data_IF_480053966427
#
_entry.id   IF_480053966427
#
_cell.length_a   1.000
_cell.length_b   1.000
_cell.length_c   1.000
_cell.angle_alpha   90.00
_cell.angle_beta   90.00
_cell.angle_gamma   90.00
#
_symmetry.space_group_name_H-M   'P 1'
#
loop_
_entity.id
_entity.type
_entity.pdbx_description
1 polymer ?
#
# COMPACT_ATOMS: atom_id res chain seq x y z
N UNK A 1 25.78 41.95 36.29
CA UNK A 1 27.15 41.02 36.06
C UNK A 1 25.82 39.29 35.84
N UNK A 2 26.06 38.90 34.48
CA UNK A 2 25.91 38.05 33.62
C UNK A 2 26.74 37.40 33.55
N UNK A 3 26.60 35.61 33.64
CA UNK A 3 27.55 34.96 32.82
C UNK A 3 27.22 34.26 31.44
N UNK A 4 28.09 34.08 30.93
CA UNK A 4 28.11 33.79 29.03
C UNK A 4 27.46 32.33 29.00
N UNK A 5 26.87 32.08 27.90
CA UNK A 5 26.81 30.71 26.88
C UNK A 5 27.92 30.44 26.48
N UNK A 6 28.46 29.37 26.15
CA UNK A 6 29.35 28.43 25.93
C UNK A 6 28.85 27.61 24.82
N UNK A 7 29.24 27.65 23.65
CA UNK A 7 28.92 27.12 22.69
C UNK A 7 30.77 26.29 21.92
N UNK A 8 30.11 24.71 22.65
CA UNK A 8 31.10 24.37 21.79
C UNK A 8 31.30 22.91 20.73
N UNK A 9 31.49 23.80 19.60
CA UNK A 9 31.80 23.36 18.21
C UNK A 9 32.56 21.85 18.17
N UNK A 10 31.80 20.81 18.15
CA UNK A 10 32.89 19.41 18.18
C UNK A 10 32.93 19.37 16.55
N UNK A 11 34.33 18.98 16.27
CA UNK A 11 35.34 19.11 14.85
C UNK A 11 35.13 17.39 14.39
N UNK A 12 34.94 17.44 13.10
CA UNK A 12 35.59 17.04 11.99
C UNK A 12 36.23 15.61 12.47
N UNK A 13 35.54 14.78 11.65
CA UNK A 13 36.30 13.51 10.81
C UNK A 13 37.46 12.45 10.96
N UNK A 14 36.58 11.57 10.02
CA UNK A 14 37.22 9.72 9.52
C UNK A 14 36.99 8.41 10.56
N UNK A 15 35.89 7.73 9.75
CA UNK A 15 36.79 6.63 9.58
C UNK A 15 36.04 6.18 8.62
N UNK A 16 36.79 5.84 7.31
CA UNK A 16 37.05 4.95 6.50
C UNK A 16 37.25 3.85 6.71
N UNK A 17 36.82 2.58 6.72
CA UNK A 17 37.54 1.47 6.70
C UNK A 17 36.07 0.12 5.94
N UNK A 18 36.68 -0.19 4.94
CA UNK A 18 36.03 -1.07 4.03
C UNK A 18 36.19 -2.29 4.63
N UNK A 19 35.74 -3.66 4.72
CA UNK A 19 35.99 -5.25 4.24
C UNK A 19 34.22 -5.40 3.97
N UNK A 20 34.52 -6.72 2.54
CA UNK A 20 33.82 -7.28 1.82
C UNK A 20 33.43 -8.53 2.83
N UNK A 21 32.37 -9.36 2.44
CA UNK A 21 32.35 -10.60 2.30
C UNK A 21 31.05 -11.29 1.76
N UNK A 22 31.06 -11.34 0.16
CA UNK A 22 30.66 -12.41 -0.33
C UNK A 22 29.75 -13.56 0.43
N UNK A 23 28.92 -14.56 -0.17
CA UNK A 23 28.23 -15.80 -0.07
C UNK A 23 27.02 -16.45 -0.49
N UNK A 24 27.30 -16.75 -1.64
CA UNK A 24 26.37 -17.79 -2.20
C UNK A 24 24.95 -17.09 -2.85
N UNK A 25 24.97 -17.49 -3.96
CA UNK A 25 24.42 -17.88 -5.57
C UNK A 25 24.10 -19.19 -4.79
N UNK A 26 22.62 -19.81 -4.94
CA UNK A 26 22.13 -21.14 -4.96
C UNK A 26 21.14 -21.42 -5.91
N UNK A 27 21.37 -21.83 -7.11
CA UNK A 27 19.84 -21.94 -8.15
C UNK A 27 19.65 -23.37 -8.36
N UNK A 28 18.58 -23.56 -8.58
CA UNK A 28 18.04 -24.89 -9.45
C UNK A 28 17.87 -26.16 -8.61
N UNK A 29 16.50 -26.25 -8.90
CA UNK A 29 15.61 -27.15 -9.02
C UNK A 29 14.32 -26.98 -9.12
N UNK A 30 14.12 -27.50 -10.79
CA UNK A 30 13.56 -28.58 -11.80
C UNK A 30 12.54 -29.59 -10.64
N UNK A 31 11.35 -29.18 -11.62
CA UNK A 31 10.40 -29.73 -11.48
C UNK A 31 8.50 -29.49 -12.28
N UNK A 32 8.94 -29.52 -13.30
CA UNK A 32 8.12 -29.21 -14.77
C UNK A 32 7.93 -30.56 -15.27
N UNK A 33 7.05 -31.58 -14.79
CA UNK A 33 6.82 -32.56 -15.52
C UNK A 33 5.41 -32.78 -16.17
N UNK A 34 6.00 -32.64 -17.82
CA UNK A 34 4.51 -33.11 -18.71
C UNK A 34 5.37 -34.62 -18.87
N UNK A 35 4.35 -35.66 -19.01
CA UNK A 35 4.50 -36.94 -19.13
C UNK A 35 3.31 -37.49 -19.65
N UNK A 36 3.10 -37.47 -21.01
CA UNK A 36 1.98 -38.20 -21.76
C UNK A 36 2.95 -39.34 -22.28
N UNK A 37 1.94 -40.90 -21.88
CA UNK A 37 2.83 -41.95 -22.69
C UNK A 37 1.35 -43.30 -22.04
N UNK A 38 1.22 -43.62 -22.87
CA UNK A 38 -0.26 -45.14 -22.87
C UNK A 38 0.20 -46.08 -22.67
N UNK A 39 0.19 -47.68 -22.60
CA UNK A 39 -0.98 -48.11 -23.53
C UNK A 39 -1.95 -49.43 -22.53
N UNK A 40 -2.79 -49.42 -22.73
CA UNK A 40 -3.77 -51.17 -22.93
C UNK A 40 -3.33 -52.20 -22.02
N UNK A 41 -5.03 -52.21 -21.59
CA UNK A 41 -5.05 -53.71 -21.34
C UNK A 41 -6.82 -53.36 -20.79
N UNK A 42 -7.25 -53.99 -21.50
CA UNK A 42 -9.27 -54.67 -21.43
C UNK A 42 -8.89 -55.96 -21.17
N UNK A 43 -10.64 -56.69 -20.80
CA UNK A 43 -11.49 -55.93 -20.14
C UNK A 43 -12.29 -57.05 -19.05
N UNK A 44 -12.80 -56.55 -18.19
CA UNK A 44 -14.07 -57.06 -17.54
C UNK A 44 -14.87 -56.05 -16.38
N UNK A 45 -16.26 -56.63 -16.23
CA UNK A 45 -17.69 -55.85 -16.06
C UNK A 45 -17.69 -55.24 -14.77
N UNK A 46 -18.46 -54.45 -14.81
CA UNK A 46 -19.86 -54.08 -14.02
C UNK A 46 -20.13 -52.62 -14.29
N UNK A 47 -21.28 -52.20 -14.56
CA UNK A 47 -21.52 -51.19 -14.35
C UNK A 47 -22.02 -50.19 -12.68
N UNK A 48 -21.26 -49.77 -12.21
CA UNK A 48 -21.57 -48.99 -11.28
C UNK A 48 -21.93 -47.87 -11.66
N UNK A 49 -23.04 -46.75 -10.55
CA UNK A 49 -24.13 -46.64 -11.02
C UNK A 49 -23.37 -44.83 -10.81
N UNK A 50 -24.18 -44.10 -12.23
CA UNK A 50 -23.44 -43.00 -12.38
C UNK A 50 -23.24 -41.59 -11.21
N UNK A 51 -22.30 -41.53 -10.93
CA UNK A 51 -21.92 -40.39 -10.16
C UNK A 51 -22.23 -39.01 -10.66
N UNK A 52 -23.44 -38.89 -10.31
CA UNK A 52 -23.40 -37.25 -10.42
C UNK A 52 -22.64 -36.33 -10.52
N UNK A 53 -22.37 -36.24 -11.54
CA UNK A 53 -21.72 -34.63 -11.54
C UNK A 53 -22.21 -33.27 -11.39
N UNK A 54 -22.28 -33.21 -10.47
CA UNK A 54 -22.99 -31.84 -9.57
C UNK A 54 -21.81 -31.17 -10.55
N UNK A 55 -22.97 -30.40 -11.76
CA UNK A 55 -22.36 -29.32 -12.06
C UNK A 55 -21.64 -28.53 -10.98
N UNK A 56 -20.60 -27.32 -11.42
CA UNK A 56 -19.83 -26.73 -10.72
C UNK A 56 -20.86 -25.62 -9.85
N UNK A 57 -21.30 -25.57 -9.11
CA UNK A 57 -22.39 -24.30 -8.88
C UNK A 57 -21.92 -22.98 -9.20
N UNK A 58 -22.00 -22.55 -10.01
CA UNK A 58 -22.27 -20.84 -10.47
C UNK A 58 -22.35 -20.35 -8.94
N UNK A 59 -21.05 -20.19 -8.54
CA UNK A 59 -21.12 -19.65 -7.20
C UNK A 59 -21.20 -17.96 -7.47
N UNK A 60 -23.00 -17.80 -7.61
CA UNK A 60 -22.94 -16.46 -7.55
C UNK A 60 -22.30 -15.58 -6.93
N UNK A 61 -21.41 -14.56 -7.97
CA UNK A 61 -20.78 -13.75 -7.10
C UNK A 61 -21.17 -12.69 -5.73
N UNK A 62 -20.70 -13.31 -4.59
CA UNK A 62 -20.68 -12.50 -3.50
C UNK A 62 -20.84 -11.60 -3.80
N UNK A 63 -21.93 -10.04 -3.70
CA UNK A 63 -22.23 -8.94 -4.02
C UNK A 63 -21.25 -8.45 -2.86
N UNK A 64 -20.15 -7.36 -3.16
CA UNK A 64 -18.77 -7.05 -2.75
C UNK A 64 -19.83 -6.31 -1.54
N UNK A 65 -19.14 -6.59 0.00
CA UNK A 65 -18.87 -5.76 1.25
C UNK A 65 -19.44 -4.42 0.90
N UNK A 66 -20.36 -3.62 1.27
CA UNK A 66 -20.44 -2.41 1.40
C UNK A 66 -19.35 -1.46 2.65
N UNK A 67 -18.05 -1.41 2.48
CA UNK A 67 -18.03 -0.83 3.28
C UNK A 67 -17.61 0.74 2.95
N UNK A 68 -18.25 1.72 2.58
CA UNK A 68 -18.55 3.17 2.23
C UNK A 68 -19.25 3.69 3.35
N UNK A 69 -20.31 2.81 4.11
CA UNK A 69 -21.29 3.04 4.95
C UNK A 69 -19.89 3.60 6.32
N UNK A 70 -18.89 2.57 6.44
CA UNK A 70 -18.21 2.84 7.39
C UNK A 70 -16.93 4.19 6.55
N UNK A 71 -16.38 3.68 6.45
CA UNK A 71 -15.31 4.01 6.13
C UNK A 71 -15.06 5.97 5.17
N UNK A 72 -16.30 5.45 4.30
CA UNK A 72 -16.22 7.45 3.25
C UNK A 72 -16.40 8.79 4.64
N UNK A 73 -17.37 8.76 5.61
CA UNK A 73 -17.12 9.61 7.09
C UNK A 73 -15.62 9.85 7.55
N UNK A 74 -15.31 8.70 7.77
CA UNK A 74 -13.38 8.78 8.41
C UNK A 74 -12.28 9.11 7.55
N UNK A 75 -12.52 9.02 6.03
CA UNK A 75 -11.67 9.59 4.78
C UNK A 75 -12.15 11.22 4.52
N UNK A 76 -13.35 11.49 4.70
CA UNK A 76 -14.01 12.97 4.11
C UNK A 76 -13.45 13.53 5.53
N UNK A 77 -14.07 13.39 6.43
CA UNK A 77 -13.72 13.97 7.71
C UNK A 77 -11.97 14.14 7.82
N UNK A 78 -11.12 13.55 7.40
CA UNK A 78 -10.16 13.49 7.16
C UNK A 78 -8.99 14.56 5.82
N UNK A 79 -9.78 14.67 5.66
CA UNK A 79 -9.41 15.73 4.65
C UNK A 79 -10.59 17.15 4.42
N UNK A 80 -11.60 17.20 5.04
CA UNK A 80 -12.18 18.20 5.63
C UNK A 80 -11.75 19.03 5.98
N UNK A 81 -11.06 20.47 6.27
CA UNK A 81 -11.01 21.37 6.77
C UNK A 81 -10.08 22.13 5.69
N UNK A 82 -9.66 23.56 6.53
CA UNK A 82 -8.54 24.30 6.27
C UNK A 82 -6.80 23.51 6.67
N UNK A 83 -6.59 22.71 6.47
CA UNK A 83 -5.03 22.15 6.35
C UNK A 83 -4.47 22.90 5.56
N UNK A 84 -4.78 23.55 4.73
CA UNK A 84 -3.68 24.21 3.29
C UNK A 84 -2.17 24.82 3.95
N UNK A 85 -2.27 24.59 5.38
CA UNK A 85 -0.88 25.65 6.10
C UNK A 85 -0.44 24.21 7.05
N UNK A 86 -0.85 23.43 7.31
CA UNK A 86 -0.38 22.27 7.60
C UNK A 86 1.10 22.17 7.44
N UNK A 87 0.68 21.63 5.86
CA UNK A 87 2.09 21.06 5.20
C UNK A 87 2.35 22.35 4.36
N UNK A 88 2.64 23.47 4.95
CA UNK A 88 3.56 24.84 4.09
C UNK A 88 4.35 23.93 3.54
N UNK A 89 5.60 23.61 4.91
CA UNK A 89 6.93 22.69 4.69
C UNK A 89 7.10 21.81 4.80
N UNK A 90 7.15 21.38 3.86
CA UNK A 90 7.31 19.47 3.44
C UNK A 90 7.49 18.57 4.70
N UNK A 91 8.70 18.91 5.52
CA UNK A 91 9.41 18.00 6.58
C UNK A 91 9.51 18.31 7.68
N UNK A 92 8.20 19.88 7.87
CA UNK A 92 8.46 20.28 9.13
C UNK A 92 7.62 18.95 10.13
N UNK A 93 7.75 19.30 11.34
CA UNK A 93 6.70 18.40 12.49
C UNK A 93 5.36 18.29 12.28
N UNK A 94 4.77 18.97 12.11
CA UNK A 94 3.33 19.23 12.37
C UNK A 94 2.98 18.44 10.23
N UNK A 95 3.86 19.04 9.52
CA UNK A 95 3.37 18.68 8.35
C UNK A 95 3.77 16.50 8.57
N UNK A 96 4.82 16.18 8.83
CA UNK A 96 4.74 14.75 9.07
C UNK A 96 3.86 13.85 10.26
N UNK A 97 3.31 14.47 10.91
CA UNK A 97 2.60 14.47 12.30
C UNK A 97 0.88 14.19 11.31
N UNK A 98 0.78 14.76 10.50
CA UNK A 98 -0.13 15.14 9.46
C UNK A 98 -0.41 13.94 8.54
N UNK A 99 0.54 13.82 7.60
CA UNK A 99 0.68 12.77 6.77
C UNK A 99 0.41 11.43 7.02
N UNK A 100 1.25 11.54 8.41
CA UNK A 100 1.42 10.28 8.94
C UNK A 100 0.17 9.74 8.88
N UNK A 101 -0.81 10.33 10.07
CA UNK A 101 -2.03 10.11 10.13
C UNK A 101 -3.51 9.53 9.02
N UNK A 102 -3.17 10.45 8.31
CA UNK A 102 -3.90 9.99 6.84
C UNK A 102 -3.64 8.79 6.47
N UNK A 103 -2.24 8.11 6.66
CA UNK A 103 -1.23 7.46 6.04
C UNK A 103 -1.94 6.21 6.65
N UNK A 104 -1.95 6.45 7.89
CA UNK A 104 -2.70 5.32 9.06
C UNK A 104 -3.72 4.73 8.32
N UNK A 105 -4.85 6.35 8.34
CA UNK A 105 -6.24 5.91 7.96
C UNK A 105 -5.98 4.92 6.73
N UNK A 106 -5.51 4.91 5.56
CA UNK A 106 -5.78 4.86 4.92
C UNK A 106 -5.47 2.88 4.90
N UNK A 107 -4.21 2.85 5.09
CA UNK A 107 -3.90 1.40 5.72
C UNK A 107 -4.98 0.61 7.14
N UNK A 108 -5.69 1.23 7.45
CA UNK A 108 -6.71 0.97 8.46
C UNK A 108 -8.04 0.35 7.20
N UNK A 109 -7.93 1.28 5.96
CA UNK A 109 -9.12 0.73 4.81
C UNK A 109 -8.83 -0.59 4.33
N UNK A 110 -6.93 -0.68 3.84
CA UNK A 110 -7.01 -1.34 3.55
C UNK A 110 -6.80 -2.74 4.55
N UNK A 111 -6.70 -3.09 5.38
CA UNK A 111 -6.78 -4.19 6.43
C UNK A 111 -8.28 -4.56 6.30
N UNK A 112 -9.15 -3.53 6.48
CA UNK A 112 -10.34 -3.42 6.52
C UNK A 112 -11.08 -4.37 5.04
N UNK A 113 -10.41 -4.18 3.87
CA UNK A 113 -10.58 -4.95 2.85
C UNK A 113 -10.33 -5.74 2.56
N UNK A 114 -9.06 -6.43 3.16
CA UNK A 114 -8.61 -7.67 3.69
C UNK A 114 -8.90 -8.51 4.31
N UNK A 115 -9.36 -7.52 5.28
CA UNK A 115 -9.96 -8.69 6.31
C UNK A 115 -11.68 -9.20 6.21
N UNK A 116 -12.34 -8.38 4.84
CA UNK A 116 -13.57 -8.75 4.40
C UNK A 116 -13.38 -10.08 3.42
N UNK A 117 -11.81 -9.94 2.97
CA UNK A 117 -11.38 -11.11 2.01
C UNK A 117 -11.85 -10.24 0.18
N UNK A 118 -12.11 -9.04 0.18
CA UNK A 118 -12.72 -8.44 -0.94
C UNK A 118 -12.07 -7.41 -2.12
N UNK A 119 -10.42 -8.14 -1.59
CA UNK A 119 -9.46 -7.09 -2.13
C UNK A 119 -10.50 -7.36 -4.15
N UNK A 120 -10.26 -8.22 -4.20
CA UNK A 120 -10.76 -8.35 -5.86
C UNK A 120 -11.70 -7.51 -6.78
N UNK A 121 -12.96 -7.40 -5.24
CA UNK A 121 -14.17 -6.24 -5.42
C UNK A 121 -13.81 -4.90 -5.08
N UNK A 122 -12.27 -4.66 -5.05
CA UNK A 122 -11.82 -2.71 -4.86
C UNK A 122 -11.08 -2.89 -5.59
N UNK A 123 -10.82 -2.95 -6.90
CA UNK A 123 -9.34 -3.13 -7.95
C UNK A 123 -9.48 -1.48 -7.50
N UNK A 124 -9.59 -0.47 -7.90
CA UNK A 124 -9.43 1.22 -7.99
C UNK A 124 -8.87 1.70 -6.33
N UNK A 125 -9.67 1.13 -5.47
CA UNK A 125 -9.56 1.09 -4.07
C UNK A 125 -7.78 0.86 -3.84
N UNK A 126 -8.05 -0.43 -4.17
CA UNK A 126 -6.35 -0.97 -4.10
C UNK A 126 -5.60 -0.33 -4.74
N UNK A 127 -5.87 0.13 -5.75
CA UNK A 127 -4.76 0.99 -6.45
C UNK A 127 -4.40 2.39 -6.14
N UNK A 128 -5.53 2.99 -5.97
CA UNK A 128 -5.71 4.42 -4.92
C UNK A 128 -4.29 3.89 -3.39
N UNK A 129 -4.98 3.39 -2.79
CA UNK A 129 -3.94 2.63 -1.58
C UNK A 129 -2.62 2.57 -1.79
N UNK A 130 -2.05 1.87 -3.38
CA UNK A 130 -0.91 1.52 -3.16
C UNK A 130 -0.21 2.89 -3.68
N UNK A 131 -1.01 3.88 -4.74
CA UNK A 131 -0.13 5.25 -4.56
C UNK A 131 -0.31 5.67 -3.13
N UNK A 132 -0.31 5.61 -2.20
CA UNK A 132 -0.70 6.32 -1.27
C UNK A 132 0.75 5.99 -0.25
N UNK A 133 1.05 4.28 -0.65
CA UNK A 133 1.90 3.66 0.34
C UNK A 133 3.08 4.17 -0.51
N UNK A 134 3.47 3.85 -1.71
CA UNK A 134 4.57 4.51 -2.22
C UNK A 134 4.99 5.88 -1.94
N UNK A 135 3.63 6.58 -2.12
CA UNK A 135 4.44 8.43 -1.92
C UNK A 135 4.64 7.98 -0.40
N UNK A 136 3.93 7.54 0.58
CA UNK A 136 4.78 7.17 2.23
C UNK A 136 6.44 6.74 1.90
N UNK A 137 6.19 5.67 1.47
CA UNK A 137 7.73 5.13 1.07
C UNK A 137 8.97 6.26 0.55
N UNK A 138 8.57 6.64 -0.80
CA UNK A 138 8.95 7.43 -1.21
C UNK A 138 9.78 8.93 -0.59
N UNK A 139 8.66 9.46 0.55
CA UNK A 139 8.81 10.53 1.32
C UNK A 139 10.07 10.35 2.27
N UNK A 140 9.63 9.02 2.98
CA UNK A 140 10.79 8.25 4.06
C UNK A 140 12.07 8.06 3.25
N UNK A 141 12.41 7.18 2.09
CA UNK A 141 13.39 7.33 1.58
C UNK A 141 14.09 8.18 0.99
N UNK A 142 13.09 9.24 1.00
CA UNK A 142 14.10 10.80 -0.41
C UNK A 142 14.45 11.56 1.22
N UNK A 143 14.34 11.00 2.59
CA UNK A 143 15.09 12.10 3.54
C UNK A 143 14.22 13.16 3.79
N UNK A 144 12.73 13.50 3.46
CA UNK A 144 11.91 14.38 3.34
C UNK A 144 11.52 15.10 4.54
N UNK A 145 11.05 14.14 5.80
CA UNK A 145 11.50 14.86 7.04
C UNK A 145 12.56 16.14 7.28
N UNK A 146 12.09 16.74 8.07
CA UNK A 146 13.43 17.72 8.32
C UNK A 146 13.63 18.40 7.18
N UNK A 147 13.25 18.70 5.50
CA UNK A 147 13.14 19.45 4.80
C UNK A 147 12.61 20.85 4.52
N UNK A 148 13.11 21.58 4.17
CA UNK A 148 12.35 22.82 4.20
C UNK A 148 11.60 23.17 2.96
N UNK A 149 11.49 22.30 2.16
CA UNK A 149 10.74 22.49 0.55
C UNK A 149 9.79 22.86 1.20
N UNK A 150 9.29 23.82 0.19
CA UNK A 150 7.47 23.84 -0.03
C UNK A 150 6.66 22.92 -0.41
N UNK A 151 5.81 22.37 0.04
CA UNK A 151 4.86 21.53 -0.23
C UNK A 151 4.09 21.87 -1.92
N UNK A 152 3.94 22.46 -2.16
CA UNK A 152 3.60 22.87 -3.83
C UNK A 152 4.99 24.10 -4.32
N UNK A 153 5.95 23.31 -4.24
CA UNK A 153 7.17 23.58 -4.99
C UNK A 153 7.09 22.86 -6.29
N UNK A 154 7.15 23.97 -7.57
CA UNK A 154 7.44 23.34 -8.89
C UNK A 154 8.79 22.54 -8.88
N UNK A 155 8.75 21.37 -9.05
CA UNK A 155 10.30 20.25 -9.18
C UNK A 155 10.69 19.57 -8.13
N UNK A 156 10.02 19.58 -7.20
CA UNK A 156 10.57 19.24 -5.87
C UNK A 156 9.92 17.87 -5.60
N UNK A 157 10.91 16.94 -5.43
CA UNK A 157 9.96 15.45 -5.25
C UNK A 157 9.69 15.65 -3.38
N UNK A 158 9.63 15.56 -2.49
CA UNK A 158 9.01 15.85 -1.15
C UNK A 158 7.25 16.17 -1.12
N UNK A 159 7.54 17.92 -1.98
CA UNK A 159 6.43 18.02 -2.35
C UNK A 159 5.47 17.40 -3.40
N UNK A 160 6.12 16.87 -4.23
CA UNK A 160 5.17 15.82 -4.70
C UNK A 160 4.54 14.95 -4.15
N UNK A 161 5.29 13.78 -3.34
CA UNK A 161 5.07 13.21 -2.35
C UNK A 161 4.32 13.70 -1.07
N UNK A 162 4.48 14.97 -0.50
CA UNK A 162 3.44 15.25 0.37
C UNK A 162 1.88 15.42 -0.17
N UNK A 163 1.68 15.77 -1.43
CA UNK A 163 0.67 16.06 -2.30
C UNK A 163 0.37 14.86 -2.94
N UNK A 164 0.56 14.10 -2.87
CA UNK A 164 0.05 12.64 -2.85
C UNK A 164 -0.85 12.32 -1.52
N UNK A 165 0.28 12.14 -0.36
CA UNK A 165 -0.56 11.74 0.84
C UNK A 165 -1.65 12.57 1.28
N UNK A 166 -1.60 13.95 1.14
CA UNK A 166 -2.51 15.14 1.32
C UNK A 166 -4.04 14.69 0.67
N UNK A 167 -4.18 13.90 -0.81
CA UNK A 167 -5.13 13.74 -1.12
C UNK A 167 -5.39 12.13 -1.18
N UNK A 168 -4.47 11.66 -1.05
CA UNK A 168 -4.97 9.92 -0.62
C UNK A 168 -6.35 9.70 -0.14
N UNK A 169 -6.55 10.19 1.04
CA UNK A 169 -7.59 9.64 1.80
C UNK A 169 -9.05 9.56 0.98
N UNK A 170 -8.92 11.11 0.07
CA UNK A 170 -10.62 11.65 -0.52
C UNK A 170 -10.21 10.77 -2.23
N UNK A 171 -8.79 10.48 -2.16
CA UNK A 171 -8.87 9.09 -3.66
C UNK A 171 -9.72 8.16 -3.28
N UNK A 172 -9.03 7.35 -2.20
CA UNK A 172 -9.21 6.50 -1.72
C UNK A 172 -11.25 6.34 -1.12
N UNK A 173 -11.52 7.41 -0.74
CA UNK A 173 -13.09 7.15 -0.40
C UNK A 173 -13.99 7.57 -2.38
N UNK A 174 -13.43 8.21 -2.43
CA UNK A 174 -14.08 8.31 -4.29
C UNK A 174 -14.09 6.83 -4.98
N UNK A 175 -12.50 5.87 -4.75
CA UNK A 175 -12.74 5.24 -5.76
C UNK A 175 -13.38 4.04 -5.14
N UNK A 176 -13.22 3.65 -3.61
CA UNK A 176 -14.47 2.98 -2.71
C UNK A 176 -15.55 2.73 -3.08
N UNK A 177 -16.46 4.01 -3.55
CA UNK A 177 -17.53 4.18 -3.59
C UNK A 177 -17.74 3.73 -5.59
N UNK A 178 -16.70 4.21 -6.28
CA UNK A 178 -16.82 3.76 -7.36
C UNK A 178 -16.72 2.48 -7.91
N UNK A 179 -16.13 1.72 -6.98
CA UNK A 179 -15.73 0.13 -7.00
C UNK A 179 -17.34 -0.51 -6.72
N UNK A 180 -17.77 -0.38 -5.59
CA UNK A 180 -18.61 -1.02 -4.82
C UNK A 180 -20.15 -0.80 -6.14
N UNK A 181 -19.79 0.79 -6.87
CA UNK A 181 -21.18 0.83 -7.56
C UNK A 181 -21.05 0.15 -9.40
N UNK A 182 -19.79 -0.17 -9.24
CA UNK A 182 -19.84 -1.00 -10.55
C UNK A 182 -19.21 -2.59 -10.13
N UNK A 183 -19.37 -3.09 -8.73
CA UNK A 183 -19.53 -4.55 -8.11
C UNK A 183 -21.11 -4.96 -8.12
N UNK A 184 -21.81 -4.21 -8.05
CA UNK A 184 -23.39 -4.28 -8.08
C UNK A 184 -24.47 -4.41 -9.30
#
# INVERSE_FOLDING_TARGET
MMPAVIYTWGDSMRHTATAAAALLVAALAAGCSSGDGGEDGKPEASPAPATSSAAPSETTPAAAPTLSTEWQPKLDAATAGDHDNVCKTVGSQACVDHITKLTELVYDVRDAIDTAGATAAYPKTMDAIQDVEDASTAYAEGGCAGSSEETLGEGVACGGYVATLLVGPGTVSLTMTTDELTAS
#
